data_IF_409398195684
#
_entry.id   IF_409398195684
#
_cell.length_a   1.000
_cell.length_b   1.000
_cell.length_c   1.000
_cell.angle_alpha   90.00
_cell.angle_beta   90.00
_cell.angle_gamma   90.00
#
_symmetry.space_group_name_H-M   'P 1'
#
loop_
_entity.id
_entity.type
_entity.pdbx_description
1 polymer ?
#
# COMPACT_ATOMS: atom_id res chain seq x y z
N UNK A 1 -38.20 26.52 -22.38
CA UNK A 1 -37.66 25.41 -22.34
C UNK A 1 -36.58 24.72 -21.18
N UNK A 2 -36.16 25.61 -20.07
CA UNK A 2 -35.31 25.64 -19.33
C UNK A 2 -35.38 24.94 -17.86
N UNK A 3 -36.52 24.78 -17.34
CA UNK A 3 -37.20 24.38 -16.18
C UNK A 3 -36.96 23.01 -15.82
N UNK A 4 -37.73 22.15 -16.94
CA UNK A 4 -37.40 20.90 -16.52
C UNK A 4 -36.09 19.83 -16.97
N UNK A 5 -35.44 19.85 -17.36
CA UNK A 5 -33.53 19.64 -17.18
C UNK A 5 -33.33 19.79 -15.67
N UNK A 6 -33.36 21.06 -15.03
CA UNK A 6 -32.76 21.15 -13.82
C UNK A 6 -33.27 20.12 -12.99
N UNK A 7 -34.85 19.98 -12.62
CA UNK A 7 -35.40 19.48 -11.69
C UNK A 7 -35.04 17.81 -11.80
N UNK A 8 -35.24 17.49 -12.91
CA UNK A 8 -34.01 15.72 -13.09
C UNK A 8 -32.94 15.74 -12.83
N UNK A 9 -32.09 16.84 -13.05
CA UNK A 9 -30.61 16.21 -12.55
C UNK A 9 -30.79 16.52 -10.88
N UNK A 10 -31.18 17.56 -10.31
CA UNK A 10 -31.28 17.55 -8.98
C UNK A 10 -31.89 16.22 -8.30
N UNK A 11 -32.35 15.49 -8.59
CA UNK A 11 -33.92 14.23 -8.26
C UNK A 11 -33.08 13.15 -8.56
N UNK A 12 -31.95 13.19 -9.22
CA UNK A 12 -30.70 12.35 -9.39
C UNK A 12 -29.66 12.29 -8.71
N UNK A 13 -29.43 13.60 -8.28
CA UNK A 13 -28.09 14.10 -7.44
C UNK A 13 -28.35 13.31 -5.94
N UNK A 14 -29.67 13.38 -5.85
CA UNK A 14 -30.36 13.60 -4.20
C UNK A 14 -30.73 11.43 -4.32
N UNK A 15 -31.00 10.96 -5.25
CA UNK A 15 -31.36 9.89 -5.48
C UNK A 15 -29.83 9.25 -5.18
N UNK A 16 -29.22 9.21 -5.67
CA UNK A 16 -27.99 8.91 -6.02
C UNK A 16 -26.89 9.68 -4.48
N UNK A 17 -26.62 10.05 -3.78
CA UNK A 17 -26.77 10.46 -2.47
C UNK A 17 -27.41 9.53 -1.84
N UNK A 18 -28.31 9.47 -1.28
CA UNK A 18 -29.48 8.42 -0.97
C UNK A 18 -29.15 7.24 -1.16
N UNK A 19 -28.89 6.46 -2.37
CA UNK A 19 -28.11 5.18 -2.45
C UNK A 19 -26.54 5.22 -2.13
N UNK A 20 -25.63 5.98 -1.55
CA UNK A 20 -24.82 6.15 -1.85
C UNK A 20 -24.92 5.89 0.32
N UNK A 21 -25.66 6.94 1.05
CA UNK A 21 -25.85 6.48 2.24
C UNK A 21 -26.09 5.32 2.97
N UNK A 22 -27.24 4.82 2.10
CA UNK A 22 -28.33 3.06 2.52
C UNK A 22 -26.48 2.15 1.90
N UNK A 23 -25.85 2.30 1.51
CA UNK A 23 -24.78 1.59 0.91
C UNK A 23 -23.94 1.84 2.18
N UNK A 24 -23.36 2.92 2.58
CA UNK A 24 -22.45 3.18 3.84
C UNK A 24 -23.23 2.54 5.14
N UNK A 25 -24.04 3.21 5.28
CA UNK A 25 -25.14 2.74 6.46
C UNK A 25 -25.31 1.07 6.37
N UNK A 26 -25.84 0.31 5.67
CA UNK A 26 -25.30 -1.70 5.84
C UNK A 26 -23.96 -1.50 5.99
N UNK A 27 -23.47 -1.07 5.23
CA UNK A 27 -21.64 -1.60 5.18
C UNK A 27 -20.95 -1.39 6.86
N UNK A 28 -21.52 -0.34 7.14
CA UNK A 28 -21.23 0.32 8.76
C UNK A 28 -22.02 -1.39 9.95
N UNK A 29 -23.15 -1.35 9.42
CA UNK A 29 -23.66 -2.50 10.07
C UNK A 29 -23.36 -3.90 10.10
N UNK A 30 -23.06 -4.54 8.84
CA UNK A 30 -22.20 -5.43 8.42
C UNK A 30 -20.66 -5.46 9.44
N UNK A 31 -20.36 -4.07 8.95
CA UNK A 31 -18.25 -4.72 9.60
C UNK A 31 -18.86 -4.08 10.93
N UNK A 32 -19.97 -3.57 11.77
CA UNK A 32 -20.06 -3.36 13.08
C UNK A 32 -20.05 -5.16 13.49
N UNK A 33 -20.99 -5.56 12.74
CA UNK A 33 -21.83 -7.29 13.41
C UNK A 33 -20.06 -8.13 13.26
N UNK A 34 -19.41 -7.90 11.72
CA UNK A 34 -18.24 -8.72 11.91
C UNK A 34 -17.09 -8.58 12.83
N UNK A 35 -16.64 -7.21 13.23
CA UNK A 35 -16.08 -6.78 14.85
C UNK A 35 -16.42 -7.83 15.98
N UNK A 36 -17.50 -7.40 16.05
CA UNK A 36 -18.47 -8.45 16.91
C UNK A 36 -18.03 -9.84 17.16
N UNK A 37 -17.99 -10.43 15.93
CA UNK A 37 -17.98 -11.82 16.04
C UNK A 37 -16.21 -12.16 15.75
N UNK A 38 -15.43 -11.16 16.39
CA UNK A 38 -13.96 -11.80 16.59
C UNK A 38 -13.42 -11.86 14.63
N UNK A 39 -13.87 -11.18 13.91
CA UNK A 39 -13.69 -10.98 12.67
C UNK A 39 -12.91 -9.90 12.34
N UNK A 40 -11.41 -10.12 12.01
CA UNK A 40 -10.57 -8.95 11.97
C UNK A 40 -10.85 -8.37 10.72
N UNK A 41 -10.47 -6.79 10.79
CA UNK A 41 -10.77 -6.37 9.48
C UNK A 41 -9.10 -6.03 8.81
N UNK A 42 -9.12 -6.29 8.15
CA UNK A 42 -7.80 -5.89 7.36
C UNK A 42 -7.40 -4.29 7.63
N UNK A 43 -6.30 -4.01 8.31
CA UNK A 43 -6.03 -2.65 8.47
C UNK A 43 -5.25 -2.07 6.50
N UNK A 44 -5.09 -3.33 5.48
CA UNK A 44 -4.96 -2.80 4.46
C UNK A 44 -3.79 -4.15 3.96
N UNK A 45 -3.64 -4.31 2.76
CA UNK A 45 -2.81 -5.44 2.04
C UNK A 45 -1.70 -4.78 1.19
N UNK A 46 -1.18 -5.69 0.95
CA UNK A 46 0.68 -6.06 -0.31
C UNK A 46 0.11 -6.40 -0.89
N UNK A 47 -0.16 -6.66 -2.09
CA UNK A 47 -0.96 -7.97 -2.70
C UNK A 47 -1.48 -8.47 -2.21
N UNK A 48 -1.17 -10.21 -1.62
CA UNK A 48 -1.57 -11.38 -0.63
C UNK A 48 -1.27 -10.88 0.24
N UNK A 49 -0.30 -10.10 0.60
CA UNK A 49 -0.24 -10.42 2.44
C UNK A 49 -1.10 -9.04 2.85
N UNK A 50 -1.88 -9.70 4.08
CA UNK A 50 -3.32 -9.00 4.50
C UNK A 50 -2.70 -8.27 6.29
N UNK A 51 -2.65 -7.11 6.11
CA UNK A 51 -2.17 -6.54 6.48
C UNK A 51 -3.40 -6.60 8.10
N UNK A 52 -3.38 -7.01 9.32
CA UNK A 52 -4.53 -7.39 9.80
C UNK A 52 -4.12 -7.43 11.81
N UNK A 53 -4.78 -6.89 12.35
CA UNK A 53 -4.54 -7.31 13.84
C UNK A 53 -6.46 -8.12 14.35
N UNK A 54 -6.31 -8.70 14.64
CA UNK A 54 -6.87 -10.11 15.29
C UNK A 54 -6.63 -10.49 16.77
N UNK A 55 -7.41 -11.34 17.41
CA UNK A 55 -6.93 -12.08 18.59
C UNK A 55 -6.39 -13.28 18.13
N UNK A 56 -6.17 -13.81 16.97
CA UNK A 56 -5.26 -14.98 17.15
C UNK A 56 -4.19 -14.37 16.08
N UNK A 57 -4.12 -13.49 14.94
CA UNK A 57 -3.55 -12.76 14.13
C UNK A 57 -2.88 -11.49 14.22
N UNK A 58 -1.40 -10.89 14.05
CA UNK A 58 -1.14 -9.68 14.48
C UNK A 58 -0.10 -9.45 13.34
N UNK A 59 -0.83 -8.97 11.95
CA UNK A 59 0.37 -8.72 10.86
C UNK A 59 0.15 -7.54 10.33
N UNK A 60 1.41 -6.10 11.22
CA UNK A 60 0.98 -4.97 11.12
C UNK A 60 2.37 -4.31 10.81
N UNK A 61 2.57 -3.52 10.21
CA UNK A 61 3.49 -2.33 9.67
C UNK A 61 4.08 -1.00 10.74
N UNK A 62 5.17 -0.21 10.69
CA UNK A 62 5.33 0.88 11.48
C UNK A 62 6.53 1.42 10.83
N UNK A 63 6.37 2.39 11.09
CA UNK A 63 7.54 3.83 10.19
C UNK A 63 7.13 3.99 8.78
N UNK A 64 5.95 3.82 8.25
CA UNK A 64 5.81 4.05 7.10
C UNK A 64 6.54 5.34 6.72
N UNK A 65 6.80 5.32 5.84
CA UNK A 65 7.77 6.39 5.31
C UNK A 65 7.54 6.49 3.63
N UNK A 66 6.87 7.74 3.11
CA UNK A 66 6.61 8.05 1.75
C UNK A 66 7.86 9.28 1.52
N UNK A 67 8.59 8.85 0.29
CA UNK A 67 9.89 9.84 -0.10
C UNK A 67 9.70 9.90 -1.57
N UNK A 68 8.77 11.00 -1.80
CA UNK A 68 8.70 11.84 -3.35
C UNK A 68 9.90 12.58 -3.58
N UNK A 69 10.55 12.07 -4.94
CA UNK A 69 11.78 12.89 -5.58
C UNK A 69 11.12 13.56 -6.63
N UNK A 70 12.03 14.50 -7.58
CA UNK A 70 12.23 14.85 -8.55
C UNK A 70 13.67 15.31 -9.19
N UNK A 71 13.37 14.49 -10.42
CA UNK A 71 15.20 14.49 -11.12
C UNK A 71 15.72 15.84 -11.74
N UNK A 72 16.29 16.27 -11.54
CA UNK A 72 17.28 17.48 -12.02
C UNK A 72 18.03 16.97 -12.75
N UNK A 73 18.52 17.67 -13.82
CA UNK A 73 19.66 17.47 -14.93
C UNK A 73 20.80 18.58 -14.20
N UNK A 74 22.16 18.37 -14.32
CA UNK A 74 22.95 19.30 -13.56
C UNK A 74 23.90 19.58 -14.88
N UNK A 75 23.76 21.10 -15.48
CA UNK A 75 25.04 22.01 -16.11
C UNK A 75 26.01 22.57 -15.73
N UNK A 76 27.05 21.89 -15.65
CA UNK A 76 28.32 22.79 -15.14
C UNK A 76 28.88 24.25 -15.82
N UNK A 77 28.90 25.15 -15.45
CA UNK A 77 29.39 26.54 -15.76
C UNK A 77 30.85 26.73 -15.13
N UNK A 78 32.22 27.14 -15.77
CA UNK A 78 33.40 27.53 -15.41
C UNK A 78 33.21 28.83 -14.83
N UNK A 79 33.38 28.81 -13.46
CA UNK A 79 33.72 29.94 -12.46
C UNK A 79 32.17 30.32 -11.96
N UNK A 80 31.01 29.66 -12.33
CA UNK A 80 29.72 29.85 -11.49
C UNK A 80 29.17 28.63 -11.02
N UNK A 81 28.10 28.76 -10.40
CA UNK A 81 27.20 27.82 -10.13
C UNK A 81 26.61 27.13 -11.04
N UNK A 82 26.21 25.52 -10.24
CA UNK A 82 25.98 24.96 -12.08
C UNK A 82 24.23 25.18 -12.00
N UNK A 83 23.63 25.19 -13.32
CA UNK A 83 22.41 25.53 -13.55
C UNK A 83 21.60 24.22 -13.88
N UNK A 84 20.27 24.20 -13.02
CA UNK A 84 19.71 23.22 -12.66
C UNK A 84 18.48 23.20 -13.74
N UNK A 85 18.68 21.99 -14.41
CA UNK A 85 17.21 21.48 -15.47
C UNK A 85 16.17 20.77 -14.82
N UNK A 86 14.91 20.98 -14.27
CA UNK A 86 13.98 20.50 -14.22
C UNK A 86 13.52 18.80 -15.80
N UNK A 87 13.83 17.63 -14.99
CA UNK A 87 13.78 16.58 -16.11
C UNK A 87 12.23 16.17 -15.61
N UNK A 88 11.91 16.33 -14.53
CA UNK A 88 10.44 15.06 -14.16
C UNK A 88 10.58 14.72 -13.61
N UNK A 89 9.44 14.15 -12.60
CA UNK A 89 9.40 13.40 -11.62
C UNK A 89 9.95 12.14 -11.33
N UNK A 90 10.42 11.80 -10.17
CA UNK A 90 11.53 10.71 -10.17
C UNK A 90 10.33 9.95 -9.47
N UNK A 91 10.08 8.10 -9.89
CA UNK A 91 9.45 7.11 -8.94
C UNK A 91 9.31 7.59 -7.42
N UNK A 92 8.11 7.21 -6.61
CA UNK A 92 8.29 7.20 -5.18
C UNK A 92 8.66 6.01 -5.04
N UNK A 93 8.82 6.28 -3.55
CA UNK A 93 9.95 5.33 -2.71
C UNK A 93 8.98 4.86 -1.86
N UNK A 94 8.64 4.17 -0.75
CA UNK A 94 8.05 3.68 0.41
C UNK A 94 8.60 2.65 1.15
N UNK A 95 8.94 2.92 2.60
CA UNK A 95 9.75 1.92 3.48
C UNK A 95 8.95 2.22 4.46
N UNK A 96 9.26 0.70 5.14
CA UNK A 96 8.19 0.57 6.62
C UNK A 96 8.82 -0.46 6.93
N UNK A 97 8.83 -0.87 8.45
CA UNK A 97 9.20 -1.98 9.11
C UNK A 97 8.45 -3.17 9.28
N UNK A 98 8.38 -4.38 9.58
CA UNK A 98 6.83 -5.30 9.76
C UNK A 98 7.99 -5.95 10.77
N UNK A 99 6.96 -6.53 12.00
CA UNK A 99 7.39 -7.18 13.00
C UNK A 99 6.33 -8.60 13.24
N UNK A 100 7.01 -9.84 13.23
CA UNK A 100 6.51 -10.96 12.84
C UNK A 100 6.90 -11.45 14.28
N UNK A 101 6.11 -12.63 15.25
CA UNK A 101 5.77 -12.55 16.58
C UNK A 101 5.15 -14.44 16.58
N UNK A 102 5.52 -15.44 16.79
CA UNK A 102 5.27 -16.41 17.50
C UNK A 102 4.03 -16.19 18.04
N UNK A 103 4.00 -15.01 19.63
CA UNK A 103 2.93 -15.15 20.14
C UNK A 103 2.23 -14.32 19.44
N UNK A 104 2.03 -13.55 18.63
CA UNK A 104 0.97 -13.14 17.76
C UNK A 104 0.29 -14.10 16.34
N UNK A 105 0.64 -15.87 17.12
CA UNK A 105 -0.05 -16.39 16.07
C UNK A 105 0.17 -16.80 14.61
N UNK A 106 1.80 -15.94 14.70
CA UNK A 106 2.35 -15.88 12.93
C UNK A 106 3.37 -16.32 13.04
N UNK A 107 4.13 -17.47 11.92
CA UNK A 107 5.31 -17.81 11.89
C UNK A 107 6.17 -16.57 11.10
N UNK A 108 7.16 -16.45 12.30
CA UNK A 108 7.99 -15.29 11.32
C UNK A 108 8.89 -15.36 9.89
N UNK A 109 8.97 -17.19 10.04
CA UNK A 109 9.69 -17.37 9.15
C UNK A 109 9.55 -17.64 7.99
N UNK A 110 7.97 -17.93 8.25
CA UNK A 110 6.69 -18.33 7.11
C UNK A 110 6.87 -16.47 6.33
N UNK A 111 6.93 -15.51 7.37
CA UNK A 111 6.03 -14.71 6.83
C UNK A 111 7.16 -13.80 6.00
N UNK A 112 8.77 -13.66 6.35
CA UNK A 112 9.29 -13.03 5.46
C UNK A 112 9.96 -13.53 4.60
N UNK A 113 9.43 -15.10 4.34
CA UNK A 113 9.88 -15.97 3.13
C UNK A 113 8.86 -15.91 2.09
N UNK A 114 7.77 -15.00 2.17
CA UNK A 114 6.76 -15.07 1.72
C UNK A 114 6.86 -13.18 0.93
N UNK A 115 7.66 -12.63 1.85
CA UNK A 115 8.35 -11.10 1.29
C UNK A 115 9.13 -11.04 0.53
N UNK A 116 10.18 -11.78 0.58
CA UNK A 116 10.95 -12.66 -0.45
C UNK A 116 10.85 -12.61 -1.84
N UNK A 117 9.81 -13.76 -1.46
CA UNK A 117 8.88 -14.32 -2.92
C UNK A 117 8.95 -13.14 -3.78
N UNK A 118 7.85 -12.65 -2.86
CA UNK A 118 7.05 -11.52 -4.08
C UNK A 118 8.39 -10.59 -4.29
N UNK A 119 9.45 -10.14 -3.82
CA UNK A 119 10.50 -9.70 -4.43
C UNK A 119 11.04 -10.25 -5.44
N UNK A 120 11.76 -11.58 -4.54
CA UNK A 120 11.75 -12.10 -6.18
C UNK A 120 11.28 -12.24 -7.84
N UNK A 121 9.92 -12.43 -7.25
CA UNK A 121 8.62 -12.31 -8.51
C UNK A 121 8.90 -11.15 -9.23
N UNK A 122 9.19 -10.02 -8.42
CA UNK A 122 9.03 -8.55 -9.33
C UNK A 122 7.77 -8.47 -9.70
N UNK A 123 6.60 -8.92 -9.31
CA UNK A 123 5.33 -8.81 -9.39
C UNK A 123 4.97 -7.10 -8.58
N UNK A 124 3.78 -6.57 -9.73
CA UNK A 124 3.80 -5.13 -9.00
C UNK A 124 2.16 -5.21 -8.80
N UNK A 125 2.47 -4.60 -7.87
CA UNK A 125 0.97 -5.16 -6.57
C UNK A 125 0.72 -3.47 -6.44
N UNK A 126 -0.96 -3.06 -6.01
CA UNK A 126 -1.45 -2.12 -5.14
C UNK A 126 -1.02 -2.44 -3.60
N UNK A 127 -0.42 -1.11 -3.00
CA UNK A 127 -0.54 -0.93 -1.47
C UNK A 127 -1.87 -0.51 -1.18
N UNK A 128 -2.65 -1.11 -0.54
CA UNK A 128 -4.04 -0.48 0.27
C UNK A 128 -3.48 0.13 1.70
N UNK A 129 -4.13 0.97 2.23
CA UNK A 129 -3.91 1.03 3.45
C UNK A 129 -5.44 1.96 4.29
N UNK A 130 -6.29 1.60 4.93
CA UNK A 130 -7.32 1.78 5.13
C UNK A 130 -8.42 2.15 4.52
N UNK A 131 -8.68 0.88 3.33
CA UNK A 131 -9.10 0.91 2.53
C UNK A 131 -9.13 1.84 1.14
N UNK A 132 -7.94 2.69 1.03
CA UNK A 132 -7.65 3.57 0.11
C UNK A 132 -6.26 2.75 -0.48
N UNK A 133 -6.00 3.04 -1.95
CA UNK A 133 -5.01 2.72 -2.18
C UNK A 133 -3.43 3.93 -2.36
N UNK A 134 -2.69 3.45 -1.68
CA UNK A 134 -1.15 4.41 -1.60
C UNK A 134 -0.78 4.85 -3.10
N UNK A 135 -0.81 6.26 -3.17
CA UNK A 135 -0.55 6.01 -4.74
C UNK A 135 -1.39 5.40 -5.66
N UNK A 136 -1.15 6.58 -6.65
CA UNK A 136 -1.75 5.82 -8.32
C UNK A 136 -1.06 5.07 -8.76
N UNK A 137 0.16 4.51 -8.94
CA UNK A 137 -0.03 3.27 -9.98
C UNK A 137 0.46 2.05 -8.31
N UNK A 138 0.86 1.38 -9.05
CA UNK A 138 1.20 -0.06 -8.23
C UNK A 138 2.70 0.11 -8.00
N UNK A 139 2.70 -0.92 -6.92
CA UNK A 139 4.00 -0.67 -6.04
C UNK A 139 4.89 -2.38 -6.29
N UNK A 140 6.18 -1.69 -6.88
CA UNK A 140 7.59 -3.41 -6.52
C UNK A 140 7.98 -3.34 -5.25
N UNK A 141 8.46 -4.82 -4.67
CA UNK A 141 9.22 -4.39 -3.75
C UNK A 141 10.87 -4.80 -4.54
N UNK A 142 11.10 -3.54 -3.69
CA UNK A 142 12.99 -3.20 -4.50
C UNK A 142 13.63 -4.17 -3.07
N UNK A 143 13.42 -4.12 -2.09
CA UNK A 143 14.46 -4.88 -1.16
C UNK A 143 13.49 -5.40 0.34
N UNK A 144 13.94 -6.52 0.35
CA UNK A 144 13.83 -7.05 1.95
C UNK A 144 14.64 -7.44 2.90
N UNK A 145 14.86 -6.70 4.10
CA UNK A 145 15.62 -6.87 4.73
C UNK A 145 15.00 -7.60 6.12
N UNK A 146 15.85 -8.70 6.71
CA UNK A 146 15.60 -9.72 7.76
C UNK A 146 16.39 -9.67 8.83
N UNK A 147 15.94 -9.14 10.15
CA UNK A 147 16.66 -9.26 11.25
C UNK A 147 15.82 -10.10 12.31
N UNK A 148 16.58 -11.31 12.31
CA UNK A 148 16.36 -12.10 13.66
C UNK A 148 16.56 -11.53 14.83
N UNK A 149 15.48 -10.81 15.81
CA UNK A 149 15.85 -10.62 17.06
C UNK A 149 15.62 -11.89 17.89
N UNK A 150 14.93 -12.72 18.07
CA UNK A 150 15.13 -13.76 19.10
C UNK A 150 14.58 -14.92 18.30
N UNK A 151 15.60 -16.19 19.22
CA UNK A 151 15.18 -17.67 18.75
C UNK A 151 15.17 -18.26 20.02
N UNK A 152 14.61 -19.60 19.48
CA UNK A 152 14.55 -20.36 21.32
C UNK A 152 15.57 -20.83 21.28
N UNK A 153 16.05 -21.94 21.62
CA UNK A 153 16.87 -23.08 22.66
C UNK A 153 17.22 -24.27 21.23
N UNK A 154 15.98 -24.46 20.09
CA UNK A 154 16.09 -25.27 19.15
C UNK A 154 16.60 -24.44 17.23
N UNK A 155 16.73 -23.11 17.98
CA UNK A 155 17.28 -22.69 16.75
C UNK A 155 16.03 -21.75 15.98
N UNK A 156 14.79 -22.03 16.21
CA UNK A 156 13.77 -21.66 15.79
C UNK A 156 13.65 -20.33 15.94
N UNK A 157 13.48 -19.09 15.06
CA UNK A 157 13.05 -18.03 14.73
C UNK A 157 11.65 -17.49 16.05
N UNK A 158 11.63 -17.08 17.04
CA UNK A 158 10.44 -16.19 18.02
C UNK A 158 9.56 -14.97 17.41
N UNK A 159 11.03 -13.88 16.71
CA UNK A 159 10.44 -12.91 16.96
C UNK A 159 11.62 -12.66 15.57
N UNK A 160 10.90 -12.21 14.13
CA UNK A 160 11.71 -11.19 13.67
C UNK A 160 11.35 -10.16 12.97
N UNK A 161 12.13 -8.71 12.42
CA UNK A 161 11.94 -7.67 12.12
C UNK A 161 12.04 -7.45 10.54
N UNK A 162 11.32 -7.21 9.85
CA UNK A 162 11.29 -7.02 8.54
C UNK A 162 11.24 -5.81 7.74
N UNK A 163 11.95 -5.13 7.01
CA UNK A 163 12.43 -4.01 6.56
C UNK A 163 11.92 -4.15 4.81
N UNK A 164 10.77 -3.46 4.76
CA UNK A 164 10.36 -3.72 3.33
C UNK A 164 10.25 -2.12 2.60
N UNK A 165 11.31 -2.00 1.49
CA UNK A 165 11.40 -0.89 0.47
C UNK A 165 10.62 -1.37 -0.64
N UNK A 166 9.57 -0.16 -0.94
CA UNK A 166 8.55 -0.37 -1.99
C UNK A 166 8.97 0.52 -3.16
N UNK A 167 9.34 0.84 -4.74
CA UNK A 167 9.46 1.32 -5.74
C UNK A 167 7.94 0.95 -6.26
N UNK A 168 7.77 2.85 -6.57
CA UNK A 168 6.84 2.87 -7.67
C UNK A 168 6.89 2.08 -9.14
N UNK A 169 5.76 1.55 -9.47
CA UNK A 169 5.94 0.83 -10.66
C UNK A 169 4.76 1.61 -11.83
N UNK A 170 5.64 2.46 -12.70
CA UNK A 170 4.98 3.03 -13.93
C UNK A 170 5.17 2.22 -15.15
N UNK A 171 3.66 1.68 -15.32
CA UNK A 171 3.86 0.60 -16.71
C UNK A 171 4.08 1.54 -17.84
N UNK A 172 4.71 1.43 -18.88
CA UNK A 172 4.95 1.52 -19.99
C UNK A 172 3.55 2.13 -20.72
N UNK A 173 3.03 2.99 -20.91
CA UNK A 173 1.99 3.30 -21.90
C UNK A 173 2.14 2.48 -22.91
N UNK A 174 1.74 1.41 -23.37
CA UNK A 174 1.58 0.73 -24.49
C UNK A 174 1.74 2.01 -25.57
N UNK A 175 3.11 1.97 -26.54
CA UNK A 175 3.33 3.03 -27.62
C UNK A 175 1.48 2.85 -28.56
N UNK A 176 1.07 3.76 -28.69
CA UNK A 176 -0.46 3.38 -29.68
C UNK A 176 0.34 2.87 -31.06
N UNK A 177 -0.47 1.40 -31.36
CA UNK A 177 -0.08 1.15 -32.85
C UNK A 177 -0.42 2.15 -34.05
N UNK A 178 0.55 2.74 -34.24
CA UNK A 178 0.68 3.93 -35.42
C UNK A 178 0.62 3.04 -36.53
N UNK A 179 -0.99 3.07 -36.85
CA UNK A 179 -1.03 2.61 -38.44
C UNK A 179 -0.33 3.32 -39.44
#
# INVERSE_FOLDING_TARGET
MGFLSNVAGSAAKSMQRSLNNMAQGVLSQVMGKLSSLGLSMPLGSLGDIVFQVSSREVITFDGLKRTTKARYGTHEINGQKPLLEYLGPDGEEISFTMKFSTSWGVDPTEQANQLRELCEKGEAMYLIIGNQTVGANQWVIESVGEAMVSVDNMGRVIVSEVDVTLKEYVPLMGGGEGT
#
